data_IF_686909437306
#
_entry.id   IF_686909437306
#
_cell.length_a   1.000
_cell.length_b   1.000
_cell.length_c   1.000
_cell.angle_alpha   90.00
_cell.angle_beta   90.00
_cell.angle_gamma   90.00
#
_symmetry.space_group_name_H-M   'P 1'
#
loop_
_entity.id
_entity.type
_entity.pdbx_description
1 polymer ?
#
# COMPACT_ATOMS: atom_id res chain seq x y z
N UNK A 1 -6.90 22.72 5.50
CA UNK A 1 -8.30 23.00 6.56
C UNK A 1 -8.98 21.65 6.57
N UNK A 2 -9.31 21.95 8.14
CA UNK A 2 -9.48 20.92 8.92
C UNK A 2 -11.27 20.52 8.65
N UNK A 3 -12.04 19.67 8.95
CA UNK A 3 -13.55 19.49 8.79
C UNK A 3 -13.81 18.06 9.73
N UNK A 4 -15.12 18.49 10.15
CA UNK A 4 -15.76 17.63 11.75
C UNK A 4 -16.32 16.20 11.31
N UNK A 5 -15.95 15.60 12.25
CA UNK A 5 -16.61 14.15 11.29
C UNK A 5 -17.43 13.79 12.27
N UNK A 6 -19.00 13.47 12.73
CA UNK A 6 -19.34 12.93 13.42
C UNK A 6 -19.89 11.36 13.08
N UNK A 7 -19.78 10.41 13.84
CA UNK A 7 -19.85 8.87 13.69
C UNK A 7 -20.28 8.38 14.49
N UNK A 8 -21.42 7.45 14.22
CA UNK A 8 -22.67 6.61 15.18
C UNK A 8 -21.55 5.59 15.28
N UNK A 9 -21.67 5.20 16.63
CA UNK A 9 -20.71 3.72 16.68
C UNK A 9 -21.84 3.03 18.26
N UNK A 10 -21.37 2.25 18.55
CA UNK A 10 -22.11 1.62 19.69
C UNK A 10 -20.92 2.10 20.74
N UNK A 11 -21.60 2.26 22.26
CA UNK A 11 -21.02 2.84 23.51
C UNK A 11 -20.19 1.97 24.06
N UNK A 12 -20.30 0.66 24.04
CA UNK A 12 -19.45 -0.17 24.52
C UNK A 12 -18.07 -0.44 23.39
N UNK A 13 -18.29 -0.05 22.76
CA UNK A 13 -17.37 0.19 21.52
C UNK A 13 -16.59 1.17 21.85
N UNK A 14 -17.18 2.59 21.80
CA UNK A 14 -16.17 3.74 22.31
C UNK A 14 -15.85 3.61 23.98
N UNK A 15 -16.07 3.19 24.35
CA UNK A 15 -15.42 3.15 25.97
C UNK A 15 -14.47 2.07 25.77
N UNK A 16 -14.54 0.97 25.17
CA UNK A 16 -13.29 0.12 25.31
C UNK A 16 -11.90 0.97 24.45
N UNK A 17 -12.65 1.76 23.28
CA UNK A 17 -11.42 2.04 22.97
C UNK A 17 -10.73 3.74 23.47
N UNK A 18 -11.76 3.97 24.57
CA UNK A 18 -11.48 5.06 25.05
C UNK A 18 -9.97 4.75 26.28
N UNK A 19 -10.72 3.38 26.87
CA UNK A 19 -9.66 2.71 27.51
C UNK A 19 -8.37 2.74 26.86
N UNK A 20 -8.14 1.90 25.85
CA UNK A 20 -7.18 1.29 24.96
C UNK A 20 -6.67 2.03 24.38
N UNK A 21 -6.94 3.63 23.91
CA UNK A 21 -6.21 5.06 23.73
C UNK A 21 -5.66 5.69 24.64
N UNK A 22 -6.05 5.64 25.97
CA UNK A 22 -5.59 6.01 27.33
C UNK A 22 -3.95 4.89 27.59
N UNK A 23 -4.45 4.01 27.57
CA UNK A 23 -3.43 2.92 27.69
C UNK A 23 -2.01 3.06 26.70
N UNK A 24 -2.80 3.56 25.39
CA UNK A 24 -1.47 3.84 24.42
C UNK A 24 -0.89 5.31 24.37
N UNK A 25 -1.44 6.28 25.08
CA UNK A 25 -1.29 7.88 25.38
C UNK A 25 -2.07 8.37 24.45
N UNK A 26 -2.94 7.64 23.11
CA UNK A 26 -3.20 8.69 22.43
C UNK A 26 -4.71 9.21 22.96
N UNK A 27 -4.59 9.76 21.66
CA UNK A 27 -6.68 9.99 21.56
C UNK A 27 -7.77 8.99 20.57
N UNK A 28 -8.69 9.11 21.08
CA UNK A 28 -9.24 8.26 19.85
C UNK A 28 -9.70 9.26 18.88
N UNK A 29 -9.76 10.36 18.45
CA UNK A 29 -9.67 11.37 17.83
C UNK A 29 -8.50 11.06 16.35
N UNK A 30 -7.32 11.17 17.57
CA UNK A 30 -6.44 10.26 16.72
C UNK A 30 -6.29 9.19 15.74
N UNK A 31 -6.46 8.42 16.86
CA UNK A 31 -6.31 6.99 16.50
C UNK A 31 -7.04 6.71 14.96
N UNK A 32 -8.96 7.32 15.16
CA UNK A 32 -9.23 7.19 14.19
C UNK A 32 -8.65 8.34 13.15
N UNK A 33 -8.07 9.52 12.82
CA UNK A 33 -7.26 9.82 12.15
C UNK A 33 -6.15 9.36 11.32
N UNK A 34 -5.31 8.31 12.17
CA UNK A 34 -4.59 7.57 11.83
C UNK A 34 -4.80 6.39 11.06
N UNK A 35 -6.08 5.65 11.37
CA UNK A 35 -6.73 4.94 10.17
C UNK A 35 -7.25 4.72 9.37
N UNK A 36 -7.75 6.06 9.24
CA UNK A 36 -8.17 6.72 7.57
C UNK A 36 -7.14 7.56 6.95
N UNK A 37 -6.11 7.53 7.39
CA UNK A 37 -4.52 7.88 6.66
C UNK A 37 -4.11 6.64 5.98
N UNK A 38 -4.13 5.77 7.00
CA UNK A 38 -3.37 4.49 6.63
C UNK A 38 -3.93 3.82 5.82
N UNK A 39 -5.55 4.23 6.05
CA UNK A 39 -6.74 2.61 5.05
C UNK A 39 -6.07 3.86 3.42
N UNK A 40 -6.63 5.38 3.29
CA UNK A 40 -6.44 5.93 2.12
C UNK A 40 -4.68 5.20 1.06
N UNK A 41 -3.41 5.63 1.58
CA UNK A 41 -2.59 5.38 1.94
C UNK A 41 -2.39 3.54 1.36
N UNK A 42 -3.13 2.72 1.55
CA UNK A 42 -3.21 1.68 1.03
C UNK A 42 -4.03 1.38 -0.03
N UNK A 43 -4.81 2.37 -0.58
CA UNK A 43 -5.67 1.79 -1.78
C UNK A 43 -5.22 2.87 -2.60
N UNK A 44 -4.55 4.08 -2.33
CA UNK A 44 -3.31 4.92 -3.22
C UNK A 44 -2.27 4.56 -3.81
N UNK A 45 -1.31 3.63 -2.99
CA UNK A 45 -0.49 3.07 -3.46
C UNK A 45 -0.48 1.87 -4.18
N UNK A 46 -1.60 1.02 -4.06
CA UNK A 46 -1.80 0.18 -4.99
C UNK A 46 -2.17 1.01 -6.17
N UNK A 47 -2.93 2.15 -6.60
CA UNK A 47 -3.28 2.54 -7.48
C UNK A 47 -2.26 3.42 -8.47
N UNK A 48 -1.21 3.86 -7.68
CA UNK A 48 0.34 4.79 -8.00
C UNK A 48 1.00 3.46 -8.48
N UNK A 49 1.10 2.13 -7.71
CA UNK A 49 1.88 0.86 -8.35
C UNK A 49 1.58 0.63 -9.72
N UNK A 50 -0.05 0.32 -9.54
CA UNK A 50 -0.63 0.11 -11.18
C UNK A 50 -0.46 0.94 -12.01
N UNK A 51 -0.62 2.40 -11.52
CA UNK A 51 -0.26 3.23 -12.68
C UNK A 51 1.27 3.47 -13.53
N UNK A 52 1.96 3.06 -12.35
CA UNK A 52 3.35 3.22 -12.79
C UNK A 52 3.57 2.29 -13.31
N UNK A 53 3.49 0.87 -13.42
CA UNK A 53 3.06 -0.21 -14.17
C UNK A 53 2.63 -0.08 -15.86
N UNK A 54 1.17 0.73 -15.89
CA UNK A 54 0.81 1.26 -16.90
C UNK A 54 1.70 2.31 -17.95
N UNK A 55 1.89 2.99 -17.36
CA UNK A 55 2.60 4.31 -17.57
C UNK A 55 4.10 3.51 -18.21
N UNK A 56 4.97 2.55 -17.29
CA UNK A 56 5.79 1.79 -17.76
C UNK A 56 5.88 0.91 -19.43
N UNK A 57 4.52 0.72 -19.25
CA UNK A 57 4.27 -0.55 -20.34
C UNK A 57 4.01 0.31 -21.28
N UNK A 58 3.19 1.87 -21.64
CA UNK A 58 2.85 2.98 -22.61
C UNK A 58 4.37 3.09 -23.08
N UNK A 59 5.46 3.50 -22.19
CA UNK A 59 6.58 4.54 -22.34
C UNK A 59 7.57 3.36 -22.55
N UNK A 60 7.55 2.04 -22.25
CA UNK A 60 8.49 1.26 -23.07
C UNK A 60 8.43 0.81 -24.31
N UNK A 61 9.87 1.57 -24.87
CA UNK A 61 10.02 1.01 -25.95
C UNK A 61 10.61 -0.22 -26.17
N UNK A 62 10.65 -1.43 -25.50
CA UNK A 62 10.81 -2.72 -25.40
C UNK A 62 9.60 -3.29 -26.19
N UNK A 63 10.05 -3.51 -27.96
CA UNK A 63 8.90 -4.53 -28.61
C UNK A 63 9.76 -6.04 -28.68
N UNK A 64 8.81 -6.73 -27.81
CA UNK A 64 9.31 -8.20 -27.64
C UNK A 64 9.02 -8.85 -28.56
N UNK A 65 8.41 -8.07 -29.79
CA UNK A 65 7.30 -9.42 -30.66
C UNK A 65 7.37 -10.38 -30.60
N UNK A 66 8.07 -11.41 -31.48
CA UNK A 66 7.71 -12.97 -31.41
C UNK A 66 9.20 -13.76 -30.41
N UNK A 67 9.87 -12.39 -29.57
CA UNK A 67 11.47 -12.93 -28.99
C UNK A 67 10.28 -13.87 -27.66
N UNK A 68 11.33 -14.63 -27.62
CA UNK A 68 10.66 -15.41 -26.26
C UNK A 68 12.30 -15.79 -24.94
N UNK A 69 12.19 -15.62 -24.08
CA UNK A 69 12.79 -15.65 -23.50
C UNK A 69 13.67 -17.31 -23.73
N UNK A 70 14.81 -17.25 -23.22
CA UNK A 70 15.33 -18.59 -23.59
C UNK A 70 14.79 -19.29 -22.78
N UNK A 71 15.48 -21.17 -22.39
CA UNK A 71 15.15 -21.79 -21.62
C UNK A 71 15.43 -20.94 -19.90
N UNK A 72 15.17 -21.48 -19.01
CA UNK A 72 15.43 -20.68 -17.76
C UNK A 72 16.95 -21.07 -16.93
N UNK A 73 17.32 -21.90 -17.47
CA UNK A 73 18.91 -22.32 -16.92
C UNK A 73 20.13 -21.78 -18.59
N UNK A 74 19.83 -20.93 -19.19
CA UNK A 74 20.11 -20.26 -20.26
C UNK A 74 20.05 -18.30 -19.67
N UNK A 75 19.26 -18.24 -18.60
CA UNK A 75 18.78 -16.86 -18.29
C UNK A 75 19.63 -16.26 -17.61
N UNK A 76 20.39 -17.33 -16.24
CA UNK A 76 21.09 -17.13 -15.31
C UNK A 76 22.36 -16.54 -15.60
N UNK A 77 23.01 -15.86 -15.10
CA UNK A 77 24.51 -15.41 -15.54
C UNK A 77 25.35 -15.82 -15.38
N UNK A 78 25.11 -17.32 -14.47
CA UNK A 78 26.17 -18.31 -13.53
C UNK A 78 26.74 -17.33 -12.58
N UNK A 79 26.59 -16.24 -11.98
CA UNK A 79 26.80 -15.02 -11.61
C UNK A 79 25.91 -14.89 -10.21
N UNK A 80 26.93 -15.42 -8.78
CA UNK A 80 25.78 -15.28 -7.49
C UNK A 80 25.20 -14.14 -7.14
N UNK A 81 26.15 -12.54 -8.02
CA UNK A 81 25.35 -11.49 -7.93
C UNK A 81 23.95 -11.44 -8.40
N UNK A 82 23.57 -11.77 -9.30
CA UNK A 82 22.50 -11.84 -10.05
C UNK A 82 21.39 -12.76 -9.71
N UNK A 83 22.24 -14.04 -9.37
CA UNK A 83 21.33 -15.11 -9.58
C UNK A 83 20.86 -15.52 -8.28
N UNK A 84 20.44 -15.06 -7.78
CA UNK A 84 19.74 -15.54 -6.21
C UNK A 84 18.29 -15.53 -5.96
#
# INVERSE_FOLDING_TARGET
MTRNLTLAIDDDLLDKVRVLAAMKRTTVNEAVRGFLTQWVQQETSKDEAREALLKLIDESKGRMGDWRPGKRDEIYSGDRRFDR
#
